data_IF_895642831963
#
_entry.id   IF_895642831963
#
_cell.length_a   1.000
_cell.length_b   1.000
_cell.length_c   1.000
_cell.angle_alpha   90.00
_cell.angle_beta   90.00
_cell.angle_gamma   90.00
#
_symmetry.space_group_name_H-M   'P 1'
#
loop_
_entity.id
_entity.type
_entity.pdbx_description
1 polymer ?
#
# COMPACT_ATOMS: atom_id res chain seq x y z
N UNK A 1 -40.75 5.47 -75.69
CA UNK A 1 -40.58 6.61 -74.74
C UNK A 1 -40.06 6.62 -73.97
N UNK A 2 -38.45 6.75 -73.79
CA UNK A 2 -36.97 5.64 -73.18
C UNK A 2 -37.41 6.89 -72.23
N UNK A 3 -37.62 6.90 -70.89
CA UNK A 3 -37.15 7.33 -69.35
C UNK A 3 -35.77 7.59 -69.17
N UNK A 4 -34.64 7.91 -69.34
CA UNK A 4 -33.79 8.52 -68.70
C UNK A 4 -33.69 9.25 -67.33
N UNK A 5 -33.15 8.73 -66.16
CA UNK A 5 -33.07 9.56 -65.32
C UNK A 5 -31.43 10.50 -65.37
N UNK A 6 -31.61 11.26 -65.27
CA UNK A 6 -30.55 12.34 -65.22
C UNK A 6 -29.79 12.50 -63.85
N UNK A 7 -28.25 11.53 -64.12
CA UNK A 7 -27.99 11.58 -62.90
C UNK A 7 -27.55 12.89 -62.53
N UNK A 8 -28.63 13.09 -60.98
CA UNK A 8 -28.23 14.10 -60.33
C UNK A 8 -27.37 13.44 -59.23
N UNK A 9 -25.70 14.25 -59.10
CA UNK A 9 -24.92 13.80 -58.49
C UNK A 9 -25.37 13.63 -57.20
N UNK A 10 -25.24 13.14 -56.03
CA UNK A 10 -25.66 13.13 -54.69
C UNK A 10 -24.88 13.47 -53.72
N UNK A 11 -24.81 14.70 -53.83
CA UNK A 11 -24.46 15.86 -52.78
C UNK A 11 -25.13 15.37 -51.37
N UNK A 12 -24.30 14.73 -50.03
CA UNK A 12 -25.03 14.06 -49.53
C UNK A 12 -26.06 15.15 -48.13
N UNK A 13 -27.13 14.26 -48.31
CA UNK A 13 -28.07 14.86 -47.58
C UNK A 13 -28.06 15.27 -46.05
N UNK A 14 -26.91 15.81 -45.46
CA UNK A 14 -26.70 16.12 -44.46
C UNK A 14 -27.12 17.52 -44.20
N UNK A 15 -27.76 18.45 -44.64
CA UNK A 15 -27.89 19.76 -44.58
C UNK A 15 -28.93 20.06 -44.24
N UNK A 16 -30.53 19.16 -44.22
CA UNK A 16 -31.54 19.18 -43.72
C UNK A 16 -31.72 19.57 -42.54
N UNK A 17 -31.42 20.86 -41.76
CA UNK A 17 -31.06 20.87 -40.55
C UNK A 17 -32.49 21.41 -40.24
N UNK A 18 -33.55 21.74 -39.78
CA UNK A 18 -35.11 22.53 -39.76
C UNK A 18 -34.89 22.93 -38.33
N UNK A 19 -34.86 24.71 -38.05
CA UNK A 19 -34.91 24.96 -37.17
C UNK A 19 -33.48 25.98 -36.79
N UNK A 20 -33.87 26.95 -35.49
CA UNK A 20 -32.49 28.02 -35.71
C UNK A 20 -31.91 27.06 -35.03
N UNK A 21 -30.74 27.65 -36.01
CA UNK A 21 -28.93 27.53 -35.05
C UNK A 21 -28.71 28.01 -34.56
N UNK A 22 -28.03 27.58 -32.95
CA UNK A 22 -26.88 28.62 -32.33
C UNK A 22 -25.68 28.20 -32.96
N UNK A 23 -24.81 28.77 -32.58
CA UNK A 23 -23.73 28.79 -32.35
C UNK A 23 -23.08 27.70 -31.34
N UNK A 24 -23.56 27.80 -30.59
CA UNK A 24 -23.59 26.76 -29.25
C UNK A 24 -23.79 25.34 -29.15
N UNK A 25 -24.45 24.98 -30.72
CA UNK A 25 -25.37 23.59 -30.93
C UNK A 25 -23.89 22.85 -31.45
N UNK A 26 -22.98 23.73 -32.03
CA UNK A 26 -21.49 23.12 -32.59
C UNK A 26 -20.66 22.37 -31.32
N UNK A 27 -20.92 23.33 -30.44
CA UNK A 27 -19.35 22.55 -28.99
C UNK A 27 -20.42 21.89 -27.78
N UNK A 28 -21.64 21.93 -28.26
CA UNK A 28 -22.14 20.94 -27.11
C UNK A 28 -22.02 19.11 -27.21
N UNK A 29 -21.00 18.88 -26.30
CA UNK A 29 -21.10 17.56 -26.75
C UNK A 29 -22.80 16.76 -26.31
N UNK A 30 -23.70 17.22 -25.59
CA UNK A 30 -24.76 16.72 -25.89
C UNK A 30 -25.68 16.73 -26.81
N UNK A 31 -25.46 17.78 -27.76
CA UNK A 31 -26.14 17.79 -28.61
C UNK A 31 -25.76 17.09 -30.26
N UNK A 32 -24.30 16.49 -29.84
CA UNK A 32 -23.91 15.54 -31.10
C UNK A 32 -24.22 14.36 -30.71
N UNK A 33 -24.84 13.41 -32.00
CA UNK A 33 -25.06 11.97 -32.12
C UNK A 33 -23.62 11.79 -32.67
N UNK A 34 -23.04 10.51 -32.36
CA UNK A 34 -22.69 10.07 -32.74
C UNK A 34 -22.95 9.18 -34.22
N UNK A 35 -22.65 8.77 -35.04
CA UNK A 35 -23.06 7.74 -36.12
C UNK A 35 -22.75 6.34 -35.91
N UNK A 36 -23.71 5.61 -36.42
CA UNK A 36 -23.63 4.23 -36.08
C UNK A 36 -22.02 3.96 -36.48
N UNK A 37 -21.04 2.75 -35.91
CA UNK A 37 -19.95 2.85 -35.77
C UNK A 37 -18.77 3.51 -36.16
N UNK A 38 -19.20 4.64 -36.26
CA UNK A 38 -18.01 5.66 -35.71
C UNK A 38 -17.59 6.20 -34.33
N UNK A 39 -16.84 6.75 -34.27
CA UNK A 39 -16.24 7.66 -33.05
C UNK A 39 -16.73 8.96 -33.10
N UNK A 40 -17.31 9.14 -31.58
CA UNK A 40 -18.10 10.83 -31.43
C UNK A 40 -16.99 11.57 -32.01
N UNK A 41 -17.29 12.97 -32.64
CA UNK A 41 -16.35 13.90 -33.15
C UNK A 41 -16.35 14.44 -31.90
N UNK A 42 -14.67 15.30 -31.74
CA UNK A 42 -14.22 15.62 -30.88
C UNK A 42 -14.84 17.26 -31.10
N UNK A 43 -15.23 17.60 -30.19
CA UNK A 43 -15.74 18.98 -30.03
C UNK A 43 -15.16 20.01 -29.62
N UNK A 44 -14.10 19.79 -28.81
CA UNK A 44 -13.28 20.58 -28.45
C UNK A 44 -12.16 20.94 -29.15
N UNK A 45 -11.36 22.48 -29.05
CA UNK A 45 -10.44 22.44 -29.84
C UNK A 45 -9.05 21.29 -29.92
N UNK A 46 -9.08 20.57 -30.41
CA UNK A 46 -7.91 19.24 -30.15
C UNK A 46 -6.33 20.44 -29.87
N UNK A 47 -5.55 20.39 -29.07
CA UNK A 47 -4.12 20.58 -29.52
C UNK A 47 -3.69 20.07 -31.08
N UNK A 48 -2.48 20.71 -31.47
CA UNK A 48 -1.59 19.99 -32.97
C UNK A 48 -1.85 18.89 -32.13
N UNK A 49 -1.98 17.90 -33.86
CA UNK A 49 -1.47 16.57 -33.84
C UNK A 49 0.04 15.81 -33.68
N UNK A 50 0.71 17.19 -33.14
CA UNK A 50 2.40 16.65 -32.86
C UNK A 50 1.81 16.28 -31.07
N UNK A 51 1.39 17.16 -30.33
CA UNK A 51 1.19 17.22 -28.99
C UNK A 51 0.61 15.42 -28.77
N UNK A 52 1.47 15.01 -28.06
CA UNK A 52 1.68 14.05 -27.43
C UNK A 52 0.78 13.68 -25.64
N UNK A 53 -0.35 13.77 -25.62
CA UNK A 53 -1.22 13.64 -24.44
C UNK A 53 -0.49 12.86 -23.68
N UNK A 54 -0.53 13.50 -22.04
CA UNK A 54 -0.14 12.80 -21.03
C UNK A 54 1.48 13.14 -20.60
N UNK A 55 1.98 13.04 -18.87
CA UNK A 55 2.48 13.17 -18.55
C UNK A 55 4.14 12.69 -19.17
N UNK A 56 4.36 13.17 -19.95
CA UNK A 56 6.06 12.67 -20.10
C UNK A 56 6.98 13.24 -19.06
N UNK A 57 7.54 12.18 -18.36
CA UNK A 57 8.10 12.80 -17.13
C UNK A 57 9.56 13.09 -17.41
N UNK A 58 10.33 13.93 -16.81
CA UNK A 58 11.73 14.46 -17.18
C UNK A 58 12.59 13.38 -17.19
N UNK A 59 13.41 12.99 -18.29
CA UNK A 59 14.45 11.70 -18.11
C UNK A 59 15.14 12.72 -17.29
N UNK A 60 15.31 11.43 -16.42
CA UNK A 60 16.72 11.58 -14.95
C UNK A 60 17.99 12.15 -15.87
N UNK A 61 18.66 12.66 -15.07
CA UNK A 61 19.59 13.20 -15.99
C UNK A 61 20.81 12.40 -15.47
N UNK A 62 20.72 11.23 -14.72
CA UNK A 62 21.87 10.19 -14.24
C UNK A 62 20.93 8.78 -15.00
N UNK A 63 22.14 7.94 -15.64
CA UNK A 63 21.57 7.04 -16.37
C UNK A 63 21.45 6.09 -15.42
N UNK A 64 20.98 4.72 -15.99
CA UNK A 64 21.40 3.48 -14.90
C UNK A 64 22.38 3.17 -14.57
N UNK A 65 23.14 3.59 -15.48
CA UNK A 65 24.86 2.89 -15.23
C UNK A 65 25.62 3.81 -14.31
N UNK A 66 25.18 5.33 -14.33
CA UNK A 66 25.96 6.18 -13.35
C UNK A 66 25.34 5.94 -11.81
N UNK A 67 24.24 5.04 -11.99
CA UNK A 67 23.41 4.97 -10.50
C UNK A 67 24.14 3.17 -10.10
N UNK A 68 24.37 2.72 -10.67
CA UNK A 68 24.99 1.24 -10.54
C UNK A 68 26.73 1.64 -9.82
N UNK A 69 27.29 2.54 -10.67
CA UNK A 69 28.59 2.42 -10.62
C UNK A 69 29.00 3.49 -9.42
N UNK A 70 28.51 4.36 -9.25
CA UNK A 70 28.47 5.16 -7.67
C UNK A 70 27.71 4.75 -6.40
N UNK A 71 28.28 3.75 -5.82
CA UNK A 71 27.64 3.64 -4.35
C UNK A 71 27.66 4.93 -3.22
N UNK A 72 26.58 5.77 -3.82
CA UNK A 72 26.66 7.25 -2.97
C UNK A 72 25.95 7.09 -1.27
N UNK A 73 26.50 6.94 -0.48
CA UNK A 73 25.55 6.99 0.75
C UNK A 73 24.69 8.14 0.81
N UNK A 74 23.61 7.69 1.56
CA UNK A 74 22.73 8.47 1.71
C UNK A 74 22.71 9.96 2.56
N UNK A 75 22.56 10.95 1.25
CA UNK A 75 22.91 12.26 1.61
C UNK A 75 22.10 12.40 2.10
N UNK A 76 21.41 12.69 3.48
CA UNK A 76 20.36 13.27 3.94
C UNK A 76 20.03 14.36 3.81
N UNK A 77 18.61 14.35 2.84
CA UNK A 77 18.44 16.13 2.32
C UNK A 77 19.26 17.38 3.04
N UNK A 78 19.11 18.51 2.93
CA UNK A 78 19.96 19.80 3.66
C UNK A 78 19.23 19.99 4.32
N UNK A 79 17.92 19.83 4.52
CA UNK A 79 17.18 20.31 5.60
C UNK A 79 17.01 19.60 6.92
N UNK A 80 17.86 18.15 6.92
CA UNK A 80 18.21 18.05 8.04
C UNK A 80 18.88 18.08 8.86
N UNK A 81 20.07 18.37 8.44
CA UNK A 81 21.37 19.47 9.19
C UNK A 81 21.48 20.24 10.07
N UNK A 82 20.31 21.11 10.08
CA UNK A 82 19.73 22.65 10.96
C UNK A 82 18.80 21.62 11.61
N UNK A 83 18.48 20.63 12.60
CA UNK A 83 18.15 19.74 14.16
C UNK A 83 17.02 20.64 14.64
N UNK A 84 16.00 20.86 13.68
CA UNK A 84 14.69 21.08 14.15
C UNK A 84 14.29 19.90 14.23
N UNK A 85 13.84 19.38 15.08
CA UNK A 85 12.66 18.24 15.03
C UNK A 85 11.04 18.48 14.15
N UNK A 86 11.04 17.92 13.66
CA UNK A 86 9.82 18.13 12.61
C UNK A 86 8.50 18.53 13.81
N UNK A 87 7.34 19.25 14.12
CA UNK A 87 6.48 19.64 14.54
C UNK A 87 5.52 18.41 14.94
N UNK A 88 5.24 18.25 15.89
CA UNK A 88 4.37 16.76 16.64
C UNK A 88 2.93 16.99 16.02
N UNK A 89 2.76 17.16 15.26
CA UNK A 89 0.95 17.40 14.53
C UNK A 89 0.17 16.63 15.38
N UNK A 90 0.43 15.64 16.15
CA UNK A 90 -0.62 14.67 17.01
C UNK A 90 -1.02 15.65 18.01
N UNK A 91 0.54 16.10 19.07
CA UNK A 91 0.10 16.73 20.14
C UNK A 91 -0.35 17.98 19.60
N UNK A 92 0.13 18.80 18.83
CA UNK A 92 -0.60 19.98 18.47
C UNK A 92 -1.78 19.97 17.87
N UNK A 93 -2.17 18.90 17.27
CA UNK A 93 -3.75 18.87 17.12
C UNK A 93 -4.87 18.85 18.55
N UNK A 94 -4.12 17.71 19.14
CA UNK A 94 -4.65 17.85 20.27
C UNK A 94 -4.58 19.10 21.41
N UNK A 95 -3.94 20.00 21.39
CA UNK A 95 -3.83 20.85 21.87
C UNK A 95 -4.74 22.31 21.16
N UNK A 96 -5.07 21.74 20.06
CA UNK A 96 -5.92 22.85 18.98
C UNK A 96 -7.35 22.73 19.76
N UNK A 97 -7.66 21.14 19.68
CA UNK A 97 -8.95 20.45 20.44
C UNK A 97 -9.33 21.19 21.30
N UNK A 98 -8.43 21.11 22.27
CA UNK A 98 -8.22 22.01 23.80
C UNK A 98 -8.56 23.01 24.27
N UNK A 99 -7.96 23.60 22.99
CA UNK A 99 -7.92 25.33 23.10
C UNK A 99 -9.65 25.56 22.20
N UNK A 100 -10.27 24.90 21.72
CA UNK A 100 -11.70 24.79 21.04
C UNK A 100 -11.30 25.07 19.88
N UNK A 101 -10.30 25.41 19.42
CA UNK A 101 -10.38 25.22 17.55
C UNK A 101 -10.63 23.84 16.59
N UNK A 102 -11.68 24.23 16.50
CA UNK A 102 -12.70 23.73 15.07
C UNK A 102 -12.43 23.72 13.79
N UNK A 103 -12.23 24.66 13.39
CA UNK A 103 -11.62 25.14 12.17
C UNK A 103 -10.53 24.47 11.81
N UNK A 104 -10.60 24.09 10.66
CA UNK A 104 -9.33 23.53 9.59
C UNK A 104 -8.44 25.00 8.94
N UNK A 105 -9.38 26.06 8.66
CA UNK A 105 -8.78 27.43 8.56
C UNK A 105 -7.80 27.77 9.32
N UNK A 106 -8.13 27.56 10.65
CA UNK A 106 -7.27 28.13 11.90
C UNK A 106 -6.51 27.45 12.11
N UNK A 107 -6.05 26.10 11.71
CA UNK A 107 -4.95 25.16 12.51
C UNK A 107 -4.13 25.67 11.97
N UNK A 108 -3.24 25.82 10.84
CA UNK A 108 -1.92 26.31 10.08
C UNK A 108 -1.92 27.35 11.03
N UNK A 109 -2.25 28.23 11.14
CA UNK A 109 -2.38 29.26 12.22
C UNK A 109 -1.79 29.17 13.51
N UNK A 110 -2.89 28.21 14.18
CA UNK A 110 -2.16 27.61 15.56
C UNK A 110 -0.78 27.20 16.01
N UNK A 111 -0.30 26.04 14.70
CA UNK A 111 0.56 25.47 14.53
C UNK A 111 2.02 26.14 14.24
N UNK A 112 1.74 27.49 13.56
CA UNK A 112 2.78 28.85 13.56
C UNK A 112 3.13 29.02 15.40
N UNK A 113 2.12 28.95 15.69
CA UNK A 113 2.04 29.84 17.09
C UNK A 113 2.80 29.30 18.10
N UNK A 114 2.27 27.70 17.89
CA UNK A 114 3.18 26.58 18.90
C UNK A 114 4.15 25.90 18.41
N UNK A 115 5.17 26.41 17.86
CA UNK A 115 6.55 26.38 17.00
C UNK A 115 7.67 25.32 18.02
N UNK A 116 7.31 25.39 19.03
CA UNK A 116 8.20 24.64 20.40
C UNK A 116 7.91 23.03 20.16
N UNK A 117 6.50 22.57 19.82
CA UNK A 117 5.68 21.42 20.05
C UNK A 117 6.49 20.72 19.01
N UNK A 118 7.63 20.35 19.23
CA UNK A 118 8.64 19.12 18.09
C UNK A 118 8.62 17.48 18.52
N UNK A 119 8.21 16.90 17.65
CA UNK A 119 8.19 15.66 17.89
C UNK A 119 9.58 14.99 18.89
N UNK A 120 9.81 14.13 19.72
CA UNK A 120 10.87 13.97 20.36
C UNK A 120 11.21 12.98 19.83
N UNK A 121 12.61 13.45 19.27
CA UNK A 121 13.32 12.23 18.78
C UNK A 121 14.33 11.81 19.50
N UNK A 122 14.70 10.45 19.56
CA UNK A 122 15.24 9.52 21.01
C UNK A 122 16.16 10.00 21.43
N UNK A 123 17.53 11.15 20.63
CA UNK A 123 18.55 12.09 21.27
C UNK A 123 17.93 12.66 22.27
N UNK A 124 16.79 13.12 22.11
CA UNK A 124 16.71 14.38 23.36
C UNK A 124 15.49 13.87 24.46
N UNK A 125 15.72 12.50 24.87
CA UNK A 125 15.46 11.74 25.77
C UNK A 125 16.20 12.55 27.09
N UNK A 126 16.24 13.21 27.88
CA UNK A 126 16.87 13.61 28.87
C UNK A 126 16.75 12.21 29.66
N UNK A 127 18.72 11.99 30.15
CA UNK A 127 18.17 10.34 31.05
C UNK A 127 17.59 10.91 32.00
N UNK A 128 16.31 10.28 31.85
CA UNK A 128 15.62 10.56 33.71
C UNK A 128 15.93 8.99 33.98
N UNK A 129 16.69 8.91 35.17
CA UNK A 129 17.52 8.12 35.48
C UNK A 129 16.62 6.54 35.91
N UNK A 130 15.52 6.32 35.69
CA UNK A 130 14.76 5.02 35.43
C UNK A 130 14.19 4.64 35.03
N UNK A 131 14.70 4.83 33.40
CA UNK A 131 14.65 3.67 32.63
C UNK A 131 15.84 3.13 31.58
N UNK A 132 16.61 3.69 31.57
CA UNK A 132 18.09 3.09 31.14
C UNK A 132 19.36 3.09 31.77
N UNK A 133 19.58 2.14 32.61
CA UNK A 133 20.83 1.17 32.95
C UNK A 133 20.98 0.12 32.30
N UNK A 134 20.85 0.63 30.56
CA UNK A 134 21.26 -1.15 29.92
C UNK A 134 22.19 -0.57 28.42
N UNK A 135 22.20 0.42 28.30
CA UNK A 135 23.02 0.98 27.28
C UNK A 135 24.85 1.11 28.34
N UNK A 136 25.97 -0.65 27.92
CA UNK A 136 26.59 -0.29 28.75
C UNK A 136 28.03 1.08 28.89
N UNK A 137 27.59 1.72 29.37
CA UNK A 137 28.35 3.07 29.33
C UNK A 137 29.95 2.42 28.94
N UNK A 138 30.75 2.86 28.20
CA UNK A 138 32.37 1.94 28.35
C UNK A 138 32.90 2.82 29.49
N UNK A 139 33.58 2.04 30.04
CA UNK A 139 34.94 2.99 31.42
C UNK A 139 35.77 3.58 30.93
N UNK A 140 35.04 5.67 31.52
CA UNK A 140 36.48 6.04 30.76
C UNK A 140 37.90 6.15 30.65
N UNK A 141 38.20 4.34 31.42
CA UNK A 141 39.07 3.92 31.33
C UNK A 141 39.81 3.35 29.95
N UNK A 142 38.88 3.01 29.18
CA UNK A 142 39.19 2.39 27.77
C UNK A 142 38.57 3.08 26.62
N UNK A 143 39.09 4.47 26.96
CA UNK A 143 38.97 5.48 25.48
C UNK A 143 39.94 4.99 24.99
N UNK A 144 39.91 4.27 23.65
CA UNK A 144 40.57 3.59 22.52
C UNK A 144 40.65 2.42 22.68
N UNK A 145 40.04 1.70 23.21
CA UNK A 145 39.44 0.45 22.94
C UNK A 145 38.76 -0.09 21.97
N UNK A 146 38.99 -0.49 21.00
CA UNK A 146 38.46 -0.85 19.56
C UNK A 146 37.09 -1.52 20.00
N UNK A 147 35.70 -1.10 19.46
CA UNK A 147 34.42 -2.25 20.21
C UNK A 147 34.39 -3.16 19.39
N UNK A 148 34.41 -4.27 19.73
CA UNK A 148 33.88 -5.79 19.30
C UNK A 148 34.67 -7.03 20.38
N UNK A 149 34.45 -8.07 20.09
CA UNK A 149 34.88 -9.14 20.81
C UNK A 149 36.24 -9.59 19.81
N UNK A 150 37.39 -9.28 20.51
CA UNK A 150 38.40 -10.08 19.52
C UNK A 150 38.46 -11.62 19.73
N UNK A 151 38.83 -11.46 17.88
CA UNK A 151 38.77 -12.75 17.57
C UNK A 151 39.23 -14.33 18.29
N UNK A 152 40.41 -13.44 19.15
CA UNK A 152 40.56 -14.71 20.07
C UNK A 152 39.88 -15.22 21.25
N UNK A 153 38.99 -14.36 21.51
CA UNK A 153 37.97 -14.59 22.76
C UNK A 153 36.58 -14.91 22.03
N UNK A 154 36.15 -16.29 21.94
CA UNK A 154 35.04 -16.53 21.44
C UNK A 154 34.32 -16.57 22.32
N UNK A 155 32.86 -16.49 23.13
CA UNK A 155 32.61 -17.03 24.03
C UNK A 155 32.29 -18.83 23.81
N UNK A 156 31.62 -19.25 24.61
CA UNK A 156 31.77 -20.96 25.17
C UNK A 156 30.36 -21.14 23.56
N UNK A 157 29.37 -20.03 23.65
CA UNK A 157 28.47 -20.64 22.54
C UNK A 157 29.10 -20.55 20.85
N UNK A 158 29.94 -19.36 20.87
CA UNK A 158 30.34 -19.29 19.89
C UNK A 158 31.50 -20.90 19.37
N UNK A 159 32.14 -20.95 20.30
CA UNK A 159 33.17 -21.89 20.13
C UNK A 159 31.86 -23.88 19.98
N UNK A 160 31.12 -23.53 20.68
CA UNK A 160 29.92 -24.77 20.72
C UNK A 160 29.11 -24.88 19.09
N UNK A 161 29.09 -23.59 18.62
CA UNK A 161 28.46 -23.66 17.13
C UNK A 161 29.36 -23.73 16.13
N UNK A 162 30.42 -23.23 16.18
CA UNK A 162 31.71 -22.80 14.82
C UNK A 162 32.86 -23.59 15.71
N UNK A 163 32.68 -24.09 16.38
CA UNK A 163 33.92 -25.39 16.95
C UNK A 163 34.92 -24.55 17.40
N UNK A 164 36.29 -24.74 18.55
CA UNK A 164 37.65 -24.14 18.50
C UNK A 164 37.74 -23.32 17.59
N UNK A 165 38.51 -22.14 18.12
CA UNK A 165 39.02 -21.27 17.35
C UNK A 165 40.43 -21.56 16.06
N UNK A 166 41.20 -22.76 16.28
CA UNK A 166 41.74 -23.32 14.93
C UNK A 166 41.98 -24.87 15.45
N UNK A 167 41.12 -25.84 14.88
CA UNK A 167 41.40 -26.83 14.82
C UNK A 167 42.93 -27.22 14.60
N UNK A 168 43.89 -27.55 15.79
CA UNK A 168 45.20 -27.26 15.38
C UNK A 168 45.24 -28.57 14.00
N UNK A 169 46.19 -28.12 13.05
CA UNK A 169 46.13 -28.86 12.03
C UNK A 169 46.91 -30.07 12.23
N UNK A 170 47.62 -30.21 13.18
CA UNK A 170 47.78 -31.65 13.81
C UNK A 170 46.09 -32.45 13.77
N UNK A 171 45.46 -32.16 14.06
CA UNK A 171 44.43 -33.00 14.36
C UNK A 171 43.35 -33.45 12.99
N UNK A 172 43.61 -32.89 11.93
CA UNK A 172 43.41 -32.44 10.79
C UNK A 172 43.70 -33.72 9.81
N UNK A 173 45.28 -33.61 10.09
CA UNK A 173 46.40 -34.51 9.50
C UNK A 173 46.23 -36.24 10.09
N UNK A 174 46.02 -35.75 11.20
CA UNK A 174 45.69 -37.12 12.53
C UNK A 174 44.69 -37.88 11.93
N UNK A 175 43.35 -37.34 11.39
CA UNK A 175 41.93 -37.91 10.98
C UNK A 175 41.43 -37.87 12.49
N UNK A 176 41.60 -37.28 13.51
CA UNK A 176 40.97 -37.23 14.62
C UNK A 176 39.41 -36.51 14.38
N UNK A 177 38.95 -36.07 13.80
CA UNK A 177 37.39 -35.81 13.25
C UNK A 177 36.61 -36.85 12.57
N UNK A 178 37.54 -37.72 11.93
CA UNK A 178 36.53 -38.53 11.19
C UNK A 178 35.31 -39.43 12.38
N UNK A 179 36.30 -39.79 12.97
CA UNK A 179 34.90 -40.69 14.33
C UNK A 179 34.06 -39.58 14.92
N UNK A 180 34.08 -38.83 15.00
CA UNK A 180 33.21 -37.32 15.63
C UNK A 180 32.56 -37.31 14.25
N UNK A 181 32.80 -36.77 12.84
CA UNK A 181 31.87 -37.03 11.48
C UNK A 181 30.62 -38.28 11.64
N UNK A 182 31.18 -39.46 11.82
CA UNK A 182 30.45 -40.61 11.76
C UNK A 182 29.45 -40.58 13.22
N UNK A 183 30.07 -40.53 13.86
CA UNK A 183 29.17 -40.18 15.39
C UNK A 183 28.12 -38.73 14.73
N UNK A 184 28.01 -37.89 14.85
CA UNK A 184 27.40 -36.85 14.31
C UNK A 184 26.13 -37.16 13.35
N UNK A 185 26.81 -37.79 12.32
CA UNK A 185 26.07 -38.57 11.22
C UNK A 185 24.94 -39.14 11.42
N UNK A 186 25.44 -40.21 12.96
CA UNK A 186 24.63 -41.28 13.12
C UNK A 186 23.86 -40.86 14.35
N UNK A 187 23.94 -39.50 15.10
CA UNK A 187 23.22 -39.09 15.97
C UNK A 187 21.78 -38.30 14.87
N UNK A 188 22.29 -37.67 13.98
CA UNK A 188 21.35 -37.03 12.85
C UNK A 188 20.45 -38.12 12.35
N UNK A 189 20.69 -39.22 11.85
CA UNK A 189 19.98 -40.63 11.65
C UNK A 189 19.27 -40.54 12.64
N UNK A 190 19.56 -40.99 13.71
CA UNK A 190 18.32 -41.17 14.60
C UNK A 190 17.51 -40.22 15.12
N UNK A 191 18.13 -38.88 15.20
CA UNK A 191 17.08 -37.36 15.46
C UNK A 191 16.63 -37.49 14.48
N UNK A 192 16.64 -37.49 13.07
CA UNK A 192 16.01 -37.71 11.76
C UNK A 192 15.19 -38.42 11.30
N UNK A 193 15.09 -39.73 11.77
CA UNK A 193 14.21 -40.99 12.02
C UNK A 193 13.40 -40.69 13.13
N UNK A 194 13.13 -40.16 13.82
CA UNK A 194 12.00 -39.40 14.92
C UNK A 194 11.48 -38.33 14.78
N UNK A 195 11.86 -37.43 13.87
CA UNK A 195 11.37 -36.05 13.03
C UNK A 195 10.88 -36.60 11.78
N UNK A 196 9.48 -37.23 11.70
CA UNK A 196 8.40 -37.02 11.18
C UNK A 196 7.92 -35.44 11.14
N UNK A 197 8.28 -34.60 10.39
CA UNK A 197 7.81 -33.18 10.76
C UNK A 197 6.92 -32.81 10.54
N UNK A 198 6.00 -32.98 11.67
CA UNK A 198 4.57 -32.32 12.44
C UNK A 198 4.01 -31.23 10.78
N UNK A 199 3.31 -31.93 9.90
CA UNK A 199 2.64 -31.01 8.86
C UNK A 199 2.10 -29.53 9.64
N UNK A 200 3.03 -28.47 9.90
CA UNK A 200 2.05 -26.96 10.08
C UNK A 200 1.39 -26.94 8.75
N UNK A 201 -0.02 -26.66 9.13
CA UNK A 201 -0.67 -26.11 8.03
C UNK A 201 -0.52 -24.95 8.35
N UNK A 202 -0.31 -24.68 6.70
CA UNK A 202 -0.17 -23.00 6.02
C UNK A 202 -1.06 -21.97 6.93
N UNK A 203 -0.45 -21.05 7.84
CA UNK A 203 -1.68 -20.26 8.03
C UNK A 203 -2.41 -19.18 6.82
N UNK A 204 -3.69 -19.02 7.05
CA UNK A 204 -4.43 -18.76 6.00
C UNK A 204 -4.07 -17.00 6.03
N UNK A 205 -4.18 -16.17 4.55
CA UNK A 205 -3.41 -15.32 4.63
C UNK A 205 -4.78 -14.45 4.71
N UNK A 206 -4.18 -12.96 4.63
CA UNK A 206 -5.67 -12.13 5.05
C UNK A 206 -6.30 -11.36 4.15
N UNK A 207 -6.00 -12.53 2.67
CA UNK A 207 -6.62 -12.23 1.47
C UNK A 207 -7.87 -13.38 1.63
N UNK A 208 -7.22 -14.84 2.25
CA UNK A 208 -8.48 -15.71 2.45
C UNK A 208 -9.73 -15.72 3.39
N UNK A 209 -8.68 -14.93 4.65
CA UNK A 209 -9.48 -14.84 5.40
C UNK A 209 -10.85 -13.42 5.23
N UNK A 210 -10.32 -12.48 4.34
CA UNK A 210 -10.91 -11.37 3.55
C UNK A 210 -12.36 -12.10 2.84
N UNK A 211 -12.13 -12.69 2.08
CA UNK A 211 -12.81 -13.60 0.94
C UNK A 211 -13.51 -14.59 2.18
N UNK A 212 -13.72 -15.64 3.24
CA UNK A 212 -14.57 -16.30 3.47
C UNK A 212 -14.95 -15.10 4.76
N UNK A 213 -14.97 -14.34 4.97
CA UNK A 213 -15.62 -13.24 5.72
C UNK A 213 -16.61 -12.69 4.82
N UNK A 214 -16.35 -12.09 3.52
CA UNK A 214 -17.03 -11.85 2.46
C UNK A 214 -18.30 -12.79 2.18
N UNK A 215 -17.72 -14.03 1.96
CA UNK A 215 -18.51 -15.26 1.64
C UNK A 215 -19.41 -15.53 2.91
N UNK A 216 -19.46 -15.69 3.80
CA UNK A 216 -20.11 -15.94 5.39
C UNK A 216 -21.32 -14.82 5.43
N UNK A 217 -21.41 -13.33 4.91
CA UNK A 217 -22.14 -13.01 4.93
C UNK A 217 -22.97 -12.94 3.97
N UNK A 218 -23.02 -13.23 2.54
CA UNK A 218 -23.70 -13.84 2.10
C UNK A 218 -24.69 -15.23 2.12
N UNK A 219 -24.09 -15.71 2.72
CA UNK A 219 -24.45 -17.29 3.58
C UNK A 219 -25.53 -16.90 4.51
N UNK A 220 -25.25 -16.02 5.55
CA UNK A 220 -26.07 -15.49 6.19
C UNK A 220 -27.72 -15.42 6.22
N UNK A 221 -28.63 -16.14 6.69
CA UNK A 221 -30.08 -15.94 6.14
C UNK A 221 -30.20 -14.53 6.32
N UNK A 222 -31.51 -13.62 5.40
CA UNK A 222 -31.67 -12.68 5.32
C UNK A 222 -31.96 -11.77 7.09
N UNK A 223 -31.17 -11.25 7.59
CA UNK A 223 -31.76 -10.60 9.34
C UNK A 223 -32.98 -10.22 9.06
N UNK A 224 -33.79 -10.48 9.83
CA UNK A 224 -35.12 -9.85 9.85
C UNK A 224 -34.93 -8.37 10.34
N UNK A 225 -33.82 -7.51 10.27
CA UNK A 225 -33.49 -6.61 10.95
C UNK A 225 -34.51 -5.67 10.06
N UNK A 226 -35.38 -4.42 10.29
CA UNK A 226 -36.39 -3.81 9.95
C UNK A 226 -35.39 -2.79 8.67
N UNK A 227 -35.68 -2.91 7.37
CA UNK A 227 -35.09 -1.83 6.80
C UNK A 227 -34.66 -0.58 7.19
N UNK A 228 -33.46 0.13 6.55
CA UNK A 228 -33.50 1.59 7.66
C UNK A 228 -34.34 2.18 7.42
N UNK A 229 -35.23 2.49 8.23
CA UNK A 229 -36.26 3.72 8.10
C UNK A 229 -35.84 4.71 9.00
N UNK A 230 -35.56 5.97 8.57
CA UNK A 230 -35.50 7.37 9.63
C UNK A 230 -36.12 7.12 9.99
N UNK A 231 -36.09 8.25 11.80
CA UNK A 231 -36.95 8.08 12.36
C UNK A 231 -38.77 9.04 12.24
N UNK A 232 -38.37 10.01 11.38
CA UNK A 232 -39.02 11.05 11.09
C UNK A 232 -40.30 9.94 10.16
N UNK A 233 -39.80 8.89 9.49
CA UNK A 233 -40.42 8.21 8.77
C UNK A 233 -41.32 6.95 9.57
N UNK A 234 -40.56 6.64 10.86
CA UNK A 234 -41.06 5.35 11.71
C UNK A 234 -42.48 5.16 11.41
N UNK A 235 -43.51 6.38 11.84
CA UNK A 235 -44.97 6.46 11.79
C UNK A 235 -45.56 7.26 10.47
N UNK A 236 -45.07 7.20 9.43
CA UNK A 236 -45.90 6.96 8.15
C UNK A 236 -46.16 5.90 7.73
N UNK A 237 -47.50 5.18 8.06
CA UNK A 237 -48.03 4.16 7.31
C UNK A 237 -47.90 3.88 5.94
N UNK A 238 -46.98 3.07 5.17
CA UNK A 238 -46.65 2.95 3.83
C UNK A 238 -48.41 2.79 3.06
N UNK A 239 -47.99 3.76 2.65
CA UNK A 239 -49.74 4.02 1.74
C UNK A 239 -49.55 3.47 0.05
N UNK A 240 -48.82 2.34 0.22
CA UNK A 240 -48.55 1.63 -1.13
C UNK A 240 -48.50 0.15 -0.79
N UNK A 241 -49.59 -0.14 -1.72
CA UNK A 241 -50.20 -1.80 -2.13
C UNK A 241 -50.41 -2.25 -1.16
N UNK A 242 -52.20 -1.79 -1.19
CA UNK A 242 -53.34 -3.17 -1.80
C UNK A 242 -53.13 -3.41 -3.55
N UNK A 243 -52.96 -5.04 -2.82
CA UNK A 243 -52.88 -6.11 -4.52
C UNK A 243 -51.76 -6.27 -5.39
N UNK A 244 -50.52 -7.02 -4.84
CA UNK A 244 -50.31 -7.68 -5.45
C UNK A 244 -49.42 -8.91 -4.92
N UNK A 245 -49.59 -10.33 -5.80
CA UNK A 245 -49.42 -11.36 -5.40
C UNK A 245 -47.83 -11.74 -5.43
N UNK A 246 -48.04 -12.49 -4.03
CA UNK A 246 -46.33 -13.12 -3.85
C UNK A 246 -46.14 -14.03 -5.15
N UNK A 247 -45.14 -13.64 -5.83
CA UNK A 247 -44.84 -14.58 -6.87
C UNK A 247 -43.65 -14.77 -6.38
N UNK A 248 -43.95 -16.46 -5.25
CA UNK A 248 -42.93 -16.70 -4.75
C UNK A 248 -42.23 -17.71 -5.90
N UNK A 249 -40.45 -17.01 -5.85
CA UNK A 249 -39.57 -17.80 -6.68
C UNK A 249 -39.46 -18.86 -6.33
N UNK A 250 -39.53 -20.33 -6.55
CA UNK A 250 -39.38 -21.58 -5.95
C UNK A 250 -37.84 -21.69 -7.09
N UNK A 251 -36.77 -21.50 -6.08
CA UNK A 251 -35.60 -22.28 -6.75
C UNK A 251 -35.96 -23.67 -7.05
N UNK A 252 -35.66 -24.43 -8.20
CA UNK A 252 -35.56 -25.93 -8.41
C UNK A 252 -34.11 -26.62 -8.12
N UNK A 253 -34.08 -27.03 -6.74
CA UNK A 253 -33.18 -27.90 -6.95
C UNK A 253 -32.58 -28.40 -7.99
N UNK A 254 -31.14 -28.05 -8.13
CA UNK A 254 -30.17 -28.79 -9.12
C UNK A 254 -29.90 -30.38 -8.36
N UNK A 255 -30.17 -31.65 -8.91
CA UNK A 255 -29.84 -32.62 -8.93
C UNK A 255 -28.99 -33.35 -9.24
N UNK A 256 -27.45 -33.35 -8.64
CA UNK A 256 -26.46 -34.28 -9.43
C UNK A 256 -26.89 -35.41 -10.20
#
# INVERSE_FOLDING_TARGET
MVWQPTGGHATMDHEIKVGAQRPSMEVNPLLTHAELGSVKKILFKNPPTEKVFGFAPPKDPEGAREVMMIWKGHQASPSQDVTKPSPDFKTLNKMAVSSGLSDAKDLPFFRKMHSDVTVRTGLDRSPSATRRSALPTIPAAKVGSTFGMPSAHRSAEVIRTHGPEEPPVKYLVQGAYQDDWVRKNLEAEVTGSSRQRQYIPPQPTKAALGHSMGASRYLQPPNDDEPWKMSKFKTVRDRAWRGGRQAGYRVRPFQS
#
